data_IF_583908790863
#
_entry.id   IF_583908790863
#
_cell.length_a   1.000
_cell.length_b   1.000
_cell.length_c   1.000
_cell.angle_alpha   90.00
_cell.angle_beta   90.00
_cell.angle_gamma   90.00
#
_symmetry.space_group_name_H-M   'P 1'
#
loop_
_entity.id
_entity.type
_entity.pdbx_description
1 polymer ?
#
# COMPACT_ATOMS: atom_id res chain seq x y z
N UNK A 1 27.51 9.33 -16.32
CA UNK A 1 26.22 10.87 -16.69
C UNK A 1 24.97 9.79 -17.04
N UNK A 2 24.39 9.16 -16.86
CA UNK A 2 23.46 8.33 -17.21
C UNK A 2 21.91 8.96 -17.13
N UNK A 3 21.46 9.45 -16.12
CA UNK A 3 20.68 10.08 -15.42
C UNK A 3 19.45 10.84 -16.29
N UNK A 4 20.32 11.49 -17.83
CA UNK A 4 19.28 11.80 -18.62
C UNK A 4 18.94 10.82 -19.79
N UNK A 5 19.12 9.86 -19.88
CA UNK A 5 18.23 8.94 -20.53
C UNK A 5 17.44 7.83 -20.80
N UNK A 6 17.22 7.84 -19.00
CA UNK A 6 15.74 7.47 -18.48
C UNK A 6 15.46 8.01 -17.73
N UNK A 7 14.62 8.88 -17.89
CA UNK A 7 13.44 9.64 -17.10
C UNK A 7 12.68 9.42 -15.91
N UNK A 8 12.76 7.55 -15.90
CA UNK A 8 11.56 6.93 -15.41
C UNK A 8 12.19 5.74 -14.61
N UNK A 9 13.37 5.61 -14.42
CA UNK A 9 14.10 5.20 -13.59
C UNK A 9 14.63 5.68 -12.00
N UNK A 10 14.18 5.19 -10.97
CA UNK A 10 15.45 5.58 -9.94
C UNK A 10 16.69 5.75 -9.97
N UNK A 11 17.42 6.44 -10.63
CA UNK A 11 18.96 6.40 -10.80
C UNK A 11 19.85 6.15 -9.82
N UNK A 12 18.93 5.87 -8.52
CA UNK A 12 19.68 5.76 -7.04
C UNK A 12 20.50 3.99 -7.15
N UNK A 13 20.25 3.40 -8.22
CA UNK A 13 20.55 1.60 -8.84
C UNK A 13 20.06 1.60 -9.65
N UNK A 14 21.23 1.78 -10.68
CA UNK A 14 21.29 0.91 -11.82
C UNK A 14 21.28 -0.79 -11.82
N UNK A 15 21.33 -1.56 -10.57
CA UNK A 15 21.25 -2.63 -10.60
C UNK A 15 19.94 -2.76 -9.18
N UNK A 16 19.36 -4.23 -9.56
CA UNK A 16 18.88 -4.68 -8.50
C UNK A 16 18.88 -4.26 -7.07
N UNK A 17 18.24 -4.48 -6.14
CA UNK A 17 18.51 -4.04 -4.60
C UNK A 17 18.97 -5.22 -4.24
N UNK A 18 20.46 -5.46 -3.82
CA UNK A 18 21.46 -6.68 -3.64
C UNK A 18 20.30 -7.76 -3.00
N UNK A 19 19.64 -7.14 -1.67
CA UNK A 19 18.87 -7.85 -0.58
C UNK A 19 17.65 -7.62 -0.84
N UNK A 20 16.80 -7.40 -1.87
CA UNK A 20 15.78 -7.62 -2.35
C UNK A 20 14.92 -8.94 -2.54
N UNK A 21 13.73 -9.12 -2.91
CA UNK A 21 12.87 -10.13 -3.64
C UNK A 21 14.04 -10.30 -5.30
N UNK A 22 13.44 -11.54 -5.46
CA UNK A 22 14.38 -11.66 -7.15
C UNK A 22 13.41 -11.19 -8.46
N UNK A 23 12.36 -10.56 -7.84
CA UNK A 23 11.69 -9.86 -9.26
C UNK A 23 12.10 -8.71 -8.63
N UNK A 24 12.85 -7.72 -7.61
CA UNK A 24 12.44 -6.28 -7.77
C UNK A 24 13.19 -5.72 -8.92
N UNK A 25 12.18 -4.22 -8.55
CA UNK A 25 12.19 -3.75 -9.54
C UNK A 25 13.35 -3.04 -9.85
N UNK A 26 14.51 -2.36 -10.94
CA UNK A 26 15.43 -1.77 -11.13
C UNK A 26 15.69 -0.70 -11.06
N UNK A 27 14.59 0.12 -9.92
CA UNK A 27 14.50 1.27 -9.37
C UNK A 27 13.07 1.91 -9.36
N UNK A 28 12.21 3.32 -9.20
CA UNK A 28 11.11 3.32 -9.09
C UNK A 28 10.92 4.44 -10.38
N UNK A 29 9.78 4.22 -10.81
CA UNK A 29 9.45 4.95 -12.41
C UNK A 29 8.26 6.31 -11.32
N UNK A 30 9.47 7.60 -11.83
CA UNK A 30 8.80 8.41 -11.22
C UNK A 30 7.28 9.23 -11.79
N UNK A 31 7.58 8.69 -13.62
CA UNK A 31 6.11 8.98 -14.07
C UNK A 31 4.85 8.01 -13.51
N UNK A 32 5.22 6.76 -13.14
CA UNK A 32 4.15 5.45 -12.69
C UNK A 32 4.25 6.03 -11.60
N UNK A 33 4.66 6.05 -10.47
CA UNK A 33 4.38 6.93 -9.20
C UNK A 33 3.58 8.30 -9.50
N UNK A 34 3.88 9.21 -10.18
CA UNK A 34 3.28 10.71 -10.29
C UNK A 34 1.55 10.12 -11.02
N UNK A 35 1.38 8.94 -11.96
CA UNK A 35 0.09 8.46 -12.19
C UNK A 35 -0.68 8.13 -11.14
N UNK A 36 -0.13 6.74 -10.27
CA UNK A 36 -1.05 6.68 -9.08
C UNK A 36 -1.50 7.77 -8.02
N UNK A 37 -0.58 8.83 -7.92
CA UNK A 37 -0.68 9.61 -7.51
C UNK A 37 -1.99 10.32 -7.53
N UNK A 38 -1.98 10.63 -9.32
CA UNK A 38 -3.45 11.31 -10.32
C UNK A 38 -4.66 10.59 -9.40
N UNK A 39 -4.32 9.45 -9.70
CA UNK A 39 -5.40 8.09 -9.70
C UNK A 39 -5.66 8.28 -8.05
N UNK A 40 -5.02 8.76 -6.74
CA UNK A 40 -5.35 8.84 -5.35
C UNK A 40 -6.07 9.93 -5.03
N UNK A 41 -5.29 11.03 -5.69
CA UNK A 41 -5.87 12.33 -5.82
C UNK A 41 -7.63 12.39 -6.52
N UNK A 42 -7.74 11.58 -7.77
CA UNK A 42 -9.39 11.18 -8.62
C UNK A 42 -10.51 10.34 -7.08
N UNK A 43 -9.49 9.37 -6.69
CA UNK A 43 -10.55 8.69 -5.48
C UNK A 43 -10.79 9.72 -4.57
N UNK A 44 -9.99 10.17 -3.90
CA UNK A 44 -10.27 11.23 -2.71
C UNK A 44 -11.32 12.07 -3.10
N UNK A 45 -11.20 13.00 -4.37
CA UNK A 45 -12.23 13.67 -4.90
C UNK A 45 -13.73 13.23 -4.89
N UNK A 46 -13.73 12.12 -5.83
CA UNK A 46 -14.92 11.39 -5.53
C UNK A 46 -15.82 10.86 -3.98
N UNK A 47 -14.58 10.38 -3.28
CA UNK A 47 -15.12 10.04 -2.13
C UNK A 47 -16.04 10.97 -0.93
N UNK A 48 -16.18 12.00 -1.68
CA UNK A 48 -16.59 13.25 -0.75
C UNK A 48 -17.88 13.30 -1.04
N UNK A 49 -18.55 12.89 -1.98
CA UNK A 49 -19.86 12.70 -2.70
C UNK A 49 -20.17 11.05 -3.42
N UNK A 50 -19.36 10.47 -3.25
CA UNK A 50 -19.77 9.30 -3.74
C UNK A 50 -19.55 7.90 -2.50
N UNK A 51 -20.21 6.97 -2.76
CA UNK A 51 -20.34 5.69 -1.64
C UNK A 51 -19.04 5.11 -3.03
N UNK A 52 -18.48 3.84 -2.58
CA UNK A 52 -17.27 2.57 -3.27
C UNK A 52 -19.14 2.23 -3.69
N UNK A 53 -18.11 1.33 -4.90
CA UNK A 53 -19.20 0.28 -6.05
C UNK A 53 -18.80 -1.08 -5.37
N UNK A 54 -18.04 -1.34 -4.51
CA UNK A 54 -17.42 -2.27 -3.95
C UNK A 54 -18.62 -3.06 -3.10
N UNK A 55 -19.22 -4.80 -2.73
CA UNK A 55 -20.34 -4.65 -2.04
C UNK A 55 -19.42 -4.38 -0.05
N UNK A 56 -18.06 -4.56 0.19
CA UNK A 56 -17.33 -4.58 1.35
C UNK A 56 -15.83 -4.10 1.06
N UNK A 57 -15.52 -3.11 1.94
CA UNK A 57 -13.82 -3.48 2.22
C UNK A 57 -13.64 -3.48 2.82
N UNK A 58 -12.47 -4.35 3.30
CA UNK A 58 -11.67 -4.62 4.29
C UNK A 58 -9.95 -3.44 4.15
N UNK A 59 -10.07 -2.60 5.04
CA UNK A 59 -8.90 -2.11 5.17
C UNK A 59 -7.54 -2.56 6.20
N UNK A 60 -6.46 -2.84 5.40
CA UNK A 60 -5.22 -3.46 6.43
C UNK A 60 -4.31 -2.05 6.56
N UNK A 61 -4.07 -1.99 7.84
CA UNK A 61 -2.71 -1.30 7.75
C UNK A 61 -1.74 -1.72 8.56
N UNK A 62 -0.36 -1.35 8.54
CA UNK A 62 0.55 -1.88 9.38
C UNK A 62 1.69 -0.33 10.00
N UNK A 63 0.84 -0.10 11.10
CA UNK A 63 1.51 0.77 11.91
C UNK A 63 3.08 1.26 12.23
N UNK A 64 3.94 -0.11 11.40
CA UNK A 64 5.36 0.09 11.36
C UNK A 64 5.37 0.73 9.95
N UNK A 65 4.96 0.99 9.23
CA UNK A 65 5.11 1.28 7.73
C UNK A 65 5.90 2.71 7.59
N UNK A 66 7.07 2.71 6.66
CA UNK A 66 7.35 3.79 6.83
C UNK A 66 7.45 4.50 4.94
N UNK A 67 7.24 3.38 4.31
CA UNK A 67 7.05 3.90 3.08
C UNK A 67 5.76 4.57 2.49
N UNK A 68 4.30 4.09 3.16
CA UNK A 68 3.13 4.69 2.91
C UNK A 68 2.46 5.73 3.91
N UNK A 69 1.62 6.58 4.27
CA UNK A 69 1.34 6.97 5.27
C UNK A 69 -0.26 6.70 5.19
N UNK A 70 -0.64 5.86 5.67
CA UNK A 70 -2.08 5.36 6.25
C UNK A 70 -3.20 6.25 6.94
N UNK A 71 -2.66 7.39 7.50
CA UNK A 71 -3.39 8.47 7.47
C UNK A 71 -4.58 8.83 5.99
N UNK A 72 -3.89 8.63 5.11
CA UNK A 72 -4.37 8.62 3.79
C UNK A 72 -5.58 8.04 3.72
N UNK A 73 -5.33 6.60 3.80
CA UNK A 73 -6.28 5.47 3.74
C UNK A 73 -7.60 5.67 5.14
N UNK A 74 -7.65 6.19 5.94
CA UNK A 74 -8.13 6.23 7.02
C UNK A 74 -9.22 7.45 6.89
N UNK A 75 -8.93 8.99 6.61
CA UNK A 75 -9.16 9.67 6.02
C UNK A 75 -10.35 9.22 4.63
N UNK A 76 -9.67 8.51 3.87
CA UNK A 76 -10.84 7.86 2.49
C UNK A 76 -11.84 6.85 3.46
N UNK A 77 -11.99 6.52 4.56
CA UNK A 77 -12.47 5.31 5.10
C UNK A 77 -13.46 6.47 5.83
N UNK A 78 -13.18 7.42 6.09
CA UNK A 78 -14.27 8.43 6.70
C UNK A 78 -14.89 9.01 6.05
N UNK A 79 -14.39 9.37 4.66
CA UNK A 79 -15.28 9.97 3.85
C UNK A 79 -16.41 9.18 2.84
N UNK A 80 -16.04 7.83 2.83
CA UNK A 80 -16.81 6.78 2.51
C UNK A 80 -18.12 6.84 3.48
N UNK A 81 -17.58 6.70 4.90
CA UNK A 81 -19.02 6.39 6.28
C UNK A 81 -19.48 7.28 5.88
N UNK A 82 -18.90 8.80 5.73
CA UNK A 82 -19.88 9.91 5.82
C UNK A 82 -20.62 10.15 4.65
N UNK A 83 -20.43 9.52 3.45
CA UNK A 83 -21.61 9.17 2.53
C UNK A 83 -22.89 8.19 2.56
N UNK A 84 -22.12 7.42 3.87
CA UNK A 84 -23.25 6.02 4.27
C UNK A 84 -22.89 4.59 3.77
N UNK A 85 -21.37 4.48 3.40
CA UNK A 85 -20.89 3.11 3.09
C UNK A 85 -19.83 2.72 4.28
N UNK A 86 -21.50 1.66 5.12
CA UNK A 86 -21.16 0.96 6.17
C UNK A 86 -20.49 -0.31 6.39
N UNK A 87 -20.28 -0.65 4.75
CA UNK A 87 -19.65 -2.11 5.06
C UNK A 87 -18.13 -2.01 5.04
N UNK A 88 -17.21 -1.08 5.56
CA UNK A 88 -16.34 -0.87 5.87
C UNK A 88 -15.66 -1.49 7.26
N UNK A 89 -14.59 -2.55 6.73
CA UNK A 89 -14.09 -2.59 8.14
C UNK A 89 -12.58 -2.25 8.23
N UNK A 90 -11.92 -2.33 9.48
CA UNK A 90 -10.49 -2.15 9.64
C UNK A 90 -9.57 -3.12 9.83
N UNK A 91 -8.49 -3.20 9.61
CA UNK A 91 -7.68 -4.13 10.93
C UNK A 91 -6.12 -3.08 10.68
N UNK A 92 -5.45 -2.38 11.96
CA UNK A 92 -4.22 -2.27 12.30
C UNK A 92 -3.52 -3.39 12.65
N UNK A 93 -2.16 -3.56 12.32
CA UNK A 93 -1.32 -4.53 12.35
C UNK A 93 -0.12 -3.78 13.45
N UNK A 94 -0.43 -3.41 14.79
CA UNK A 94 0.23 -2.57 16.00
C UNK A 94 1.99 -2.48 15.46
N UNK A 95 2.33 -1.37 15.83
CA UNK A 95 3.79 -1.08 15.59
C UNK A 95 4.81 -1.46 15.76
N UNK A 96 4.34 -2.65 17.27
CA UNK A 96 5.42 -3.31 18.16
C UNK A 96 5.37 -4.85 17.40
N UNK A 97 4.60 -5.19 16.09
CA UNK A 97 5.01 -6.04 15.80
C UNK A 97 6.35 -6.13 14.28
N UNK A 98 6.49 -4.50 14.80
CA UNK A 98 7.37 -4.13 13.52
C UNK A 98 7.71 -4.74 11.77
N UNK A 99 6.45 -4.87 11.94
CA UNK A 99 6.32 -5.56 10.01
C UNK A 99 6.71 -4.50 9.46
N UNK A 100 7.74 -4.94 8.03
CA UNK A 100 7.92 -4.42 7.05
C UNK A 100 7.01 -3.53 6.02
N UNK A 101 7.37 -3.50 5.22
CA UNK A 101 5.93 -2.36 4.36
C UNK A 101 5.25 -3.90 3.13
N UNK A 102 5.86 -4.64 2.97
CA UNK A 102 5.82 -5.61 1.60
C UNK A 102 5.31 -7.08 2.86
N UNK A 103 4.38 -6.74 3.81
CA UNK A 103 3.85 -7.58 4.50
C UNK A 103 3.66 -8.86 4.49
N UNK A 104 3.25 -8.79 2.80
CA UNK A 104 2.34 -10.10 2.56
C UNK A 104 2.97 -10.99 1.66
N UNK A 105 4.30 -10.16 1.16
CA UNK A 105 5.35 -10.79 0.13
C UNK A 105 6.66 -12.06 0.78
N UNK A 106 6.23 -13.30 0.66
CA UNK A 106 7.40 -14.24 1.40
C UNK A 106 8.53 -14.32 1.19
N UNK A 107 8.87 -13.36 -0.13
CA UNK A 107 10.29 -13.43 -0.66
C UNK A 107 11.08 -12.19 -0.06
N UNK A 108 10.32 -11.15 0.41
CA UNK A 108 10.85 -9.85 1.38
C UNK A 108 11.88 -10.45 2.24
N UNK A 109 13.03 -9.61 2.62
CA UNK A 109 14.22 -9.91 3.84
C UNK A 109 13.00 -9.21 4.95
N UNK A 110 12.96 -10.38 5.99
CA UNK A 110 12.58 -9.84 7.55
C UNK A 110 10.63 -10.02 7.38
N UNK A 111 10.61 -10.79 6.68
CA UNK A 111 9.19 -11.55 6.22
C UNK A 111 8.81 -12.36 7.71
N UNK A 112 7.44 -11.81 7.81
CA UNK A 112 6.57 -12.73 9.17
C UNK A 112 5.61 -13.30 8.26
N UNK A 113 5.46 -13.46 7.52
CA UNK A 113 4.09 -14.56 6.97
C UNK A 113 3.89 -15.13 7.98
N UNK A 114 3.98 -15.86 8.20
CA UNK A 114 3.18 -17.18 9.75
C UNK A 114 2.90 -16.42 10.64
N UNK A 115 3.20 -14.82 10.90
CA UNK A 115 2.26 -13.99 11.72
C UNK A 115 0.56 -13.55 11.08
N UNK A 116 1.56 -12.90 9.97
CA UNK A 116 0.75 -11.92 8.56
C UNK A 116 -0.67 -12.96 8.27
N UNK A 117 0.20 -14.21 7.61
CA UNK A 117 -1.19 -14.91 6.87
C UNK A 117 -2.06 -15.42 7.55
N UNK A 118 -2.00 -15.80 8.78
CA UNK A 118 -3.21 -17.00 9.78
C UNK A 118 -4.18 -15.08 10.08
N UNK A 119 -3.76 -14.18 10.56
CA UNK A 119 -4.49 -12.86 10.22
C UNK A 119 -5.15 -12.89 9.03
N UNK A 120 -4.40 -12.51 8.10
CA UNK A 120 -5.21 -12.12 6.94
C UNK A 120 -6.26 -13.17 6.17
N UNK A 121 -6.30 -14.06 6.66
CA UNK A 121 -6.48 -15.48 6.32
C UNK A 121 -8.07 -15.17 6.81
N UNK A 122 -8.01 -14.84 8.53
CA UNK A 122 -9.27 -14.98 9.10
C UNK A 122 -10.20 -13.51 8.65
N UNK A 123 -9.11 -12.58 8.50
CA UNK A 123 -10.00 -11.37 8.27
C UNK A 123 -10.84 -11.39 7.10
N UNK A 124 -10.53 -12.57 5.68
CA UNK A 124 -11.66 -12.44 4.31
C UNK A 124 -12.50 -13.64 4.31
N UNK A 125 -11.90 -14.56 5.07
CA UNK A 125 -13.04 -15.62 5.39
C UNK A 125 -14.25 -15.38 6.06
N UNK A 126 -14.59 -14.65 6.39
CA UNK A 126 -15.67 -13.82 7.88
C UNK A 126 -16.76 -13.86 7.01
#
# INVERSE_FOLDING_TARGET
MLTHYLPNIGSQYFFPFQDGPQYSYLGYSSRGIGEVMRFGKSISKSAKNEKPAAKSILVVTNGADTAVNSKMNLALVKMWRSCGYEAIEQYEFDADKKLIHDIIDPQQVQQQTALVYPILFDLITR
#
